data_IF_944870618843
#
_entry.id   IF_944870618843
#
_cell.length_a   1.000
_cell.length_b   1.000
_cell.length_c   1.000
_cell.angle_alpha   90.00
_cell.angle_beta   90.00
_cell.angle_gamma   90.00
#
_symmetry.space_group_name_H-M   'P 1'
#
loop_
_entity.id
_entity.type
_entity.pdbx_description
1 polymer ?
#
# COMPACT_ATOMS: atom_id res chain seq x y z
N UNK A 1 16.90 6.82 18.63
CA UNK A 1 16.15 7.94 17.63
C UNK A 1 16.27 7.99 16.09
N UNK A 2 17.53 7.28 15.70
CA UNK A 2 18.00 7.87 14.34
C UNK A 2 17.46 6.23 13.37
N UNK A 3 17.09 4.87 14.28
CA UNK A 3 16.65 3.66 13.84
C UNK A 3 15.44 3.74 13.49
N UNK A 4 14.23 4.43 13.91
CA UNK A 4 13.11 4.91 13.72
C UNK A 4 13.20 5.58 12.53
N UNK A 5 13.75 6.76 12.34
CA UNK A 5 13.73 7.30 10.45
C UNK A 5 14.29 6.18 9.72
N UNK A 6 15.38 5.91 10.06
CA UNK A 6 16.03 4.53 9.00
C UNK A 6 14.93 3.78 8.55
N UNK A 7 14.23 3.44 9.20
CA UNK A 7 13.26 2.11 9.68
C UNK A 7 11.87 2.96 8.67
N UNK A 8 11.35 4.20 9.00
CA UNK A 8 10.12 4.68 8.19
C UNK A 8 10.54 4.65 6.59
N UNK A 9 12.14 5.26 6.64
CA UNK A 9 12.17 5.40 4.80
C UNK A 9 12.57 4.53 4.52
N UNK A 10 12.81 3.14 4.95
CA UNK A 10 13.36 2.12 4.15
C UNK A 10 11.55 1.64 3.94
N UNK A 11 10.60 1.41 4.80
CA UNK A 11 9.33 1.21 4.81
C UNK A 11 8.28 1.94 3.74
N UNK A 12 8.75 3.03 3.57
CA UNK A 12 8.11 3.79 2.75
C UNK A 12 8.46 3.61 1.39
N UNK A 13 9.97 3.43 0.91
CA UNK A 13 10.42 3.10 -0.11
C UNK A 13 10.20 1.63 -0.45
N UNK A 14 9.80 0.98 0.27
CA UNK A 14 9.41 -0.73 -0.23
C UNK A 14 7.95 -0.55 -0.44
N UNK A 15 7.06 0.09 0.04
CA UNK A 15 5.78 0.12 -0.07
C UNK A 15 5.65 1.27 -1.49
N UNK A 16 6.46 2.17 -1.67
CA UNK A 16 6.43 2.65 -2.85
C UNK A 16 6.44 1.75 -4.17
N UNK A 17 7.79 0.79 -4.08
CA UNK A 17 8.13 0.04 -5.00
C UNK A 17 7.01 -0.88 -5.02
N UNK A 18 6.39 -1.26 -4.04
CA UNK A 18 5.57 -2.36 -3.87
C UNK A 18 3.69 -1.87 -4.82
N UNK A 19 4.03 -0.18 -4.59
CA UNK A 19 2.42 0.76 -5.25
C UNK A 19 2.82 0.43 -6.99
N UNK A 20 3.84 0.44 -7.41
CA UNK A 20 4.45 0.64 -8.40
C UNK A 20 4.20 -0.74 -9.19
N UNK A 21 4.70 -1.77 -8.35
CA UNK A 21 4.81 -3.24 -9.26
C UNK A 21 3.22 -3.98 -9.13
N UNK A 22 2.54 -3.52 -8.54
CA UNK A 22 1.48 -4.12 -8.49
C UNK A 22 0.62 -3.25 -9.57
N UNK A 23 0.75 -1.78 -9.62
CA UNK A 23 0.07 -0.48 -10.55
C UNK A 23 0.50 -1.22 -12.12
N UNK A 24 1.60 -1.78 -12.30
CA UNK A 24 2.07 -2.31 -13.61
C UNK A 24 2.05 -3.71 -13.64
N UNK A 25 1.60 -4.65 -12.84
CA UNK A 25 0.90 -6.15 -12.65
C UNK A 25 1.93 -6.70 -12.64
N UNK A 26 2.93 -6.23 -11.90
CA UNK A 26 4.02 -7.11 -11.80
C UNK A 26 3.50 -8.35 -10.36
N UNK A 27 4.46 -9.55 -10.47
CA UNK A 27 4.32 -10.25 -9.60
C UNK A 27 5.12 -9.92 -8.25
N UNK A 28 4.36 -10.15 -7.38
CA UNK A 28 5.33 -9.52 -5.74
C UNK A 28 5.65 -10.94 -4.91
N UNK A 29 6.87 -10.98 -4.37
CA UNK A 29 6.75 -11.82 -3.07
C UNK A 29 7.28 -10.88 -2.05
N UNK A 30 6.76 -11.00 -1.14
CA UNK A 30 6.67 -10.57 0.19
C UNK A 30 7.77 -11.12 1.23
N UNK A 31 8.52 -10.97 1.93
CA UNK A 31 9.24 -11.49 3.01
C UNK A 31 8.41 -11.79 4.60
N UNK A 32 8.92 -12.03 5.54
CA UNK A 32 8.28 -12.22 6.74
C UNK A 32 8.42 -10.27 7.60
N UNK A 33 8.95 -9.67 6.87
CA UNK A 33 9.38 -8.24 7.62
C UNK A 33 7.64 -7.88 7.45
N UNK A 34 6.95 -7.71 6.66
CA UNK A 34 5.39 -7.26 6.41
C UNK A 34 4.14 -8.01 7.29
N UNK A 35 4.51 -8.96 7.80
CA UNK A 35 3.76 -10.10 8.55
C UNK A 35 2.14 -9.59 9.18
N UNK A 36 1.90 -8.35 9.22
CA UNK A 36 1.15 -7.91 10.10
C UNK A 36 -0.17 -7.90 9.51
N UNK A 37 -1.00 -8.90 10.18
CA UNK A 37 -2.40 -9.22 9.51
C UNK A 37 -3.35 -8.31 8.64
N UNK A 38 -3.54 -6.92 9.46
CA UNK A 38 -4.08 -5.97 8.44
C UNK A 38 -3.52 -5.45 7.65
N UNK A 39 -2.44 -5.32 7.26
CA UNK A 39 -1.43 -4.68 6.08
C UNK A 39 -1.27 -6.14 5.21
N UNK A 40 -1.33 -6.81 5.35
CA UNK A 40 -1.23 -7.90 4.54
C UNK A 40 -2.75 -8.26 3.52
N UNK A 41 -3.93 -8.48 4.63
CA UNK A 41 -4.94 -7.90 4.01
C UNK A 41 -5.15 -7.05 3.44
N UNK A 42 -5.00 -5.65 3.76
CA UNK A 42 -5.36 -4.37 2.60
C UNK A 42 -4.40 -4.44 1.58
N UNK A 43 -3.41 -5.25 2.12
CA UNK A 43 -2.11 -5.29 0.72
C UNK A 43 -3.12 -6.17 -0.80
N UNK A 44 -3.31 -7.55 -0.12
CA UNK A 44 -4.06 -8.37 -0.80
C UNK A 44 -5.34 -8.17 -1.63
N UNK A 45 -6.27 -7.24 -0.89
CA UNK A 45 -7.55 -6.29 -1.51
C UNK A 45 -6.95 -5.23 -2.32
N UNK A 46 -5.78 -4.35 -1.96
CA UNK A 46 -5.49 -3.67 -3.19
C UNK A 46 -5.08 -4.56 -4.31
N UNK A 47 -3.95 -5.18 -3.85
CA UNK A 47 -3.38 -6.09 -5.53
C UNK A 47 -4.66 -6.63 -6.05
N UNK A 48 -5.46 -7.40 -5.81
CA UNK A 48 -6.48 -8.15 -6.41
C UNK A 48 -7.79 -7.14 -7.32
N UNK A 49 -7.35 -5.46 -7.16
CA UNK A 49 -7.82 -4.54 -7.56
C UNK A 49 -7.40 -3.47 -8.38
N UNK A 50 -6.12 -3.43 -8.07
CA UNK A 50 -5.52 -2.36 -8.63
C UNK A 50 -5.56 -1.99 -10.48
N UNK A 51 -6.25 -3.25 -11.11
CA UNK A 51 -6.44 -3.53 -12.61
C UNK A 51 -7.82 -2.85 -12.58
N UNK A 52 -8.66 -2.90 -11.52
CA UNK A 52 -9.65 -1.79 -11.52
C UNK A 52 -9.92 -0.30 -11.38
N UNK A 53 -8.89 0.03 -9.65
CA UNK A 53 -9.07 1.37 -9.44
C UNK A 53 -7.63 1.52 -8.71
N UNK A 54 -7.72 2.95 -9.03
CA UNK A 54 -5.69 3.69 -8.15
C UNK A 54 -6.32 3.58 -7.14
N UNK A 55 -5.13 3.38 -6.35
CA UNK A 55 -4.51 3.61 -5.29
C UNK A 55 -3.43 4.09 -4.42
N UNK A 56 -3.37 4.90 -3.78
CA UNK A 56 -2.14 5.15 -3.33
C UNK A 56 -1.65 5.06 -1.70
N UNK A 57 -0.72 5.32 -1.11
CA UNK A 57 -0.36 4.74 0.45
C UNK A 57 -1.52 5.82 0.97
N UNK A 58 -1.79 5.04 2.08
CA UNK A 58 -2.60 5.46 3.54
C UNK A 58 -1.83 5.95 4.35
N UNK A 59 -2.25 6.74 5.51
CA UNK A 59 -1.46 6.51 6.90
C UNK A 59 -0.53 5.84 7.33
N UNK A 60 -1.01 4.65 6.55
CA UNK A 60 0.08 3.12 7.47
C UNK A 60 -0.66 3.20 9.11
N UNK A 61 0.41 2.63 9.72
CA UNK A 61 -0.41 2.33 11.12
C UNK A 61 0.46 3.79 11.85
N UNK A 62 -0.49 4.34 12.67
CA UNK A 62 -0.69 5.73 13.61
C UNK A 62 -0.74 5.24 15.30
N UNK A 63 -1.06 5.77 15.95
CA UNK A 63 -1.26 5.79 17.25
C UNK A 63 -1.62 7.35 17.36
N UNK A 64 -2.97 7.88 17.87
CA UNK A 64 -3.23 9.34 17.91
C UNK A 64 -2.91 9.43 19.37
N UNK A 65 -3.22 10.78 19.79
CA UNK A 65 -2.46 11.28 21.07
C UNK A 65 -3.75 10.57 22.09
N UNK A 66 -4.78 10.58 21.58
CA UNK A 66 -6.25 9.67 23.00
C UNK A 66 -5.78 8.46 22.67
N UNK A 67 -4.49 7.53 22.67
CA UNK A 67 -4.47 6.20 22.68
C UNK A 67 -5.08 5.61 20.98
N UNK A 68 -6.25 6.10 20.26
CA UNK A 68 -6.53 5.91 18.70
C UNK A 68 -5.58 5.30 18.32
N UNK A 69 -5.81 4.08 17.53
CA UNK A 69 -5.23 3.50 16.20
C UNK A 69 -6.10 3.49 15.02
N UNK A 70 -5.52 3.78 14.07
CA UNK A 70 -5.16 4.22 12.88
C UNK A 70 -4.50 3.32 12.14
N UNK A 71 -5.22 2.27 11.17
CA UNK A 71 -4.85 1.49 10.48
C UNK A 71 -5.10 0.98 9.25
N UNK A 72 -4.51 2.12 8.41
CA UNK A 72 -4.76 2.18 6.68
C UNK A 72 -3.54 2.27 6.17
N UNK A 73 -3.37 1.66 5.37
CA UNK A 73 -2.30 1.64 4.67
C UNK A 73 -2.14 1.97 3.11
N UNK A 74 -3.87 1.72 2.84
CA UNK A 74 -4.40 1.85 1.12
C UNK A 74 -5.61 2.56 0.95
N UNK A 75 -5.38 3.09 0.14
CA UNK A 75 -6.42 4.60 0.27
C UNK A 75 -6.88 4.32 -1.77
N UNK A 76 -8.15 3.89 -1.64
CA UNK A 76 -8.54 4.23 -3.73
C UNK A 76 -8.84 5.52 -3.64
N UNK A 77 -7.76 5.92 -4.55
CA UNK A 77 -8.74 7.33 -5.16
C UNK A 77 -8.73 7.35 -5.80
N UNK A 78 -9.30 6.63 -7.25
CA UNK A 78 -10.50 6.60 -8.40
C UNK A 78 -10.84 5.48 -8.93
N UNK A 79 -11.26 5.28 -10.33
CA UNK A 79 -10.69 3.94 -11.31
C UNK A 79 -10.59 4.22 -11.81
N UNK A 80 -9.26 3.27 -12.46
CA UNK A 80 -8.53 3.00 -13.12
C UNK A 80 -9.46 3.61 -15.01
N UNK A 81 -9.51 4.21 -15.45
CA UNK A 81 -9.87 4.22 -16.70
C UNK A 81 -9.62 3.37 -17.57
N UNK A 82 -10.65 2.20 -17.51
CA UNK A 82 -10.16 1.53 -19.16
C UNK A 82 -10.16 2.70 -20.39
N UNK A 83 -8.82 2.44 -20.89
CA UNK A 83 -8.86 3.42 -22.41
C UNK A 83 -9.76 2.32 -23.23
N UNK A 84 -11.16 2.67 -23.21
CA UNK A 84 -11.76 2.25 -24.45
C UNK A 84 -11.10 2.45 -25.58
N UNK A 85 -10.54 1.87 -26.38
CA UNK A 85 -9.82 1.95 -27.64
C UNK A 85 -10.78 2.18 -28.77
N UNK A 86 -11.56 2.78 -28.39
CA UNK A 86 -12.70 2.98 -30.06
C UNK A 86 -11.80 3.30 -30.99
N UNK A 87 -11.92 1.80 -31.93
CA UNK A 87 -10.98 1.98 -33.34
C UNK A 87 -12.41 2.32 -33.96
#
# INVERSE_FOLDING_TARGET
>A
MEMEQVHQSSTDAASSLLVTALNEGRDVIMDGTLSWVPFVVQTITMARNVHRHRYRMGAGYKVGENGDVIENYWERIGERQQLLQLS
#
